data_IF_098855310350
#
_entry.id   IF_098855310350
#
_cell.length_a   1.000
_cell.length_b   1.000
_cell.length_c   1.000
_cell.angle_alpha   90.00
_cell.angle_beta   90.00
_cell.angle_gamma   90.00
#
_symmetry.space_group_name_H-M   'P 1'
#
loop_
_entity.id
_entity.type
_entity.pdbx_description
1 polymer ?
#
# COMPACT_ATOMS: atom_id res chain seq x y z
N UNK A 1 1.09 8.12 -28.18
CA UNK A 1 0.28 8.55 -28.64
C UNK A 1 -0.75 10.12 -28.07
N UNK A 2 -1.25 10.89 -29.19
CA UNK A 2 -1.37 12.49 -28.74
C UNK A 2 -1.32 12.44 -27.02
N UNK A 3 -0.37 13.20 -26.63
CA UNK A 3 0.05 13.75 -25.55
C UNK A 3 -1.34 15.02 -24.69
N UNK A 4 -2.03 15.16 -25.79
CA UNK A 4 -2.60 16.28 -25.52
C UNK A 4 -4.15 16.47 -26.39
N UNK A 5 -5.01 16.20 -25.69
CA UNK A 5 -6.78 16.02 -25.26
C UNK A 5 -6.99 17.09 -24.72
N UNK A 6 -8.25 17.95 -25.69
CA UNK A 6 -9.22 18.85 -25.46
C UNK A 6 -10.20 17.88 -24.47
N UNK A 7 -10.85 19.36 -23.71
CA UNK A 7 -11.91 18.95 -22.36
C UNK A 7 -12.80 17.39 -23.04
N UNK A 8 -13.55 18.44 -24.14
CA UNK A 8 -14.52 17.46 -24.95
C UNK A 8 -14.43 16.39 -25.41
N UNK A 9 -12.91 16.12 -25.66
CA UNK A 9 -12.67 14.84 -26.11
C UNK A 9 -12.31 13.85 -24.79
N UNK A 10 -11.93 14.37 -23.40
CA UNK A 10 -11.78 13.83 -22.41
C UNK A 10 -13.16 13.53 -21.71
N UNK A 11 -14.49 14.00 -21.81
CA UNK A 11 -15.60 14.01 -21.37
C UNK A 11 -16.21 12.93 -22.28
N UNK A 12 -16.01 13.41 -23.46
CA UNK A 12 -16.50 11.49 -24.60
C UNK A 12 -15.95 10.59 -23.90
N UNK A 13 -14.71 10.14 -23.74
CA UNK A 13 -13.75 9.09 -23.17
C UNK A 13 -14.39 8.82 -21.49
N UNK A 14 -14.36 9.94 -20.88
CA UNK A 14 -15.08 9.41 -19.59
C UNK A 14 -16.54 8.90 -19.76
N UNK A 15 -17.55 9.27 -19.85
CA UNK A 15 -18.92 8.79 -20.77
C UNK A 15 -18.81 7.68 -21.29
N UNK A 16 -17.90 6.95 -22.39
CA UNK A 16 -17.67 5.77 -22.71
C UNK A 16 -17.03 4.61 -21.40
N UNK A 17 -16.11 5.24 -20.89
CA UNK A 17 -15.52 3.90 -20.06
C UNK A 17 -16.36 3.69 -18.37
N UNK A 18 -17.26 4.77 -17.85
CA UNK A 18 -17.92 4.69 -17.36
C UNK A 18 -19.19 4.27 -17.48
N UNK A 19 -19.81 4.19 -18.52
CA UNK A 19 -20.82 3.63 -19.69
C UNK A 19 -22.02 4.62 -19.26
N UNK A 20 -22.05 5.79 -18.92
CA UNK A 20 -22.56 7.10 -18.70
C UNK A 20 -23.55 7.41 -20.02
N UNK A 21 -24.87 7.52 -19.88
CA UNK A 21 -25.67 8.11 -20.52
C UNK A 21 -25.08 9.24 -21.74
N UNK A 22 -25.24 9.14 -22.97
CA UNK A 22 -23.92 10.20 -23.53
C UNK A 22 -25.20 11.17 -23.78
N UNK A 23 -25.70 11.92 -23.20
CA UNK A 23 -26.91 13.44 -23.26
C UNK A 23 -26.26 14.38 -22.99
N UNK A 24 -26.78 15.34 -23.72
CA UNK A 24 -26.44 17.31 -23.75
C UNK A 24 -26.24 17.60 -22.08
N UNK A 25 -27.30 16.33 -21.10
CA UNK A 25 -27.42 16.93 -19.68
C UNK A 25 -26.28 16.54 -19.07
N UNK A 26 -26.07 15.22 -19.61
CA UNK A 26 -24.58 14.86 -18.84
C UNK A 26 -23.18 15.57 -19.18
N UNK A 27 -23.39 15.78 -20.27
CA UNK A 27 -22.13 16.36 -21.17
C UNK A 27 -21.95 17.54 -20.05
N UNK A 28 -22.86 18.32 -19.88
CA UNK A 28 -22.84 19.77 -19.21
C UNK A 28 -22.48 19.26 -17.84
N UNK A 29 -23.27 18.29 -16.95
CA UNK A 29 -22.89 17.74 -15.86
C UNK A 29 -21.60 17.49 -15.32
N UNK A 30 -20.62 17.04 -16.00
CA UNK A 30 -19.75 16.50 -16.25
C UNK A 30 -18.39 17.56 -16.22
N UNK A 31 -19.00 18.24 -17.46
CA UNK A 31 -18.37 19.61 -18.03
C UNK A 31 -18.01 20.64 -16.90
N UNK A 32 -19.19 21.16 -16.01
CA UNK A 32 -18.96 21.94 -14.79
C UNK A 32 -18.26 21.36 -13.59
N UNK A 33 -18.62 19.83 -13.53
CA UNK A 33 -17.88 19.25 -12.29
C UNK A 33 -15.88 19.02 -12.75
N UNK A 34 -15.61 18.73 -14.17
CA UNK A 34 -13.99 18.99 -14.43
C UNK A 34 -13.66 20.12 -14.49
N UNK A 35 -14.43 21.21 -14.89
CA UNK A 35 -13.98 23.14 -14.39
C UNK A 35 -13.88 23.51 -13.08
N UNK A 36 -14.91 22.90 -12.10
CA UNK A 36 -14.70 23.30 -10.87
C UNK A 36 -13.79 22.65 -9.82
N UNK A 37 -13.35 21.49 -10.55
CA UNK A 37 -11.81 20.81 -10.10
C UNK A 37 -10.40 21.28 -10.75
N UNK A 38 -10.75 21.83 -11.81
CA UNK A 38 -9.21 22.74 -12.67
C UNK A 38 -9.15 23.59 -12.36
N UNK A 39 -10.18 24.82 -11.31
CA UNK A 39 -10.34 25.60 -10.30
C UNK A 39 -10.46 25.64 -9.28
N UNK A 40 -10.04 24.44 -8.74
CA UNK A 40 -10.42 24.46 -6.94
C UNK A 40 -9.00 24.63 -6.59
N UNK A 41 -9.32 25.63 -5.99
CA UNK A 41 -7.86 25.94 -5.01
C UNK A 41 -6.55 25.17 -4.11
N UNK A 42 -7.95 24.27 -3.68
CA UNK A 42 -7.24 23.05 -3.03
C UNK A 42 -6.40 22.29 -3.60
N UNK A 43 -6.72 22.19 -4.70
CA UNK A 43 -5.71 21.04 -5.87
C UNK A 43 -4.87 21.88 -6.89
N UNK A 44 -3.65 20.79 -6.81
CA UNK A 44 -2.29 21.28 -7.22
C UNK A 44 -2.72 22.45 -8.71
N UNK A 45 -4.25 22.34 -9.44
CA UNK A 45 -4.09 22.83 -10.62
C UNK A 45 -4.11 24.40 -10.49
N UNK A 46 -4.63 25.26 -9.58
CA UNK A 46 -5.13 26.47 -9.13
C UNK A 46 -3.84 27.13 -8.90
N UNK A 47 -2.79 26.88 -8.46
CA UNK A 47 -1.52 27.20 -8.15
C UNK A 47 -0.36 27.15 -9.34
N UNK A 48 -0.81 26.08 -10.36
CA UNK A 48 -0.10 26.47 -12.03
C UNK A 48 -1.04 26.95 -12.77
N UNK A 49 -2.39 27.41 -12.32
CA UNK A 49 -2.73 28.27 -13.30
C UNK A 49 -3.94 27.38 -14.38
N UNK A 50 -3.66 26.12 -14.32
CA UNK A 50 -3.21 25.38 -15.47
C UNK A 50 -4.39 25.61 -16.42
N UNK A 51 -5.66 25.92 -15.82
CA UNK A 51 -7.19 26.36 -16.36
C UNK A 51 -6.75 27.35 -17.35
N UNK A 52 -6.23 28.33 -16.98
CA UNK A 52 -6.10 29.76 -17.44
C UNK A 52 -4.93 29.78 -18.87
N UNK A 53 -3.95 28.92 -18.47
CA UNK A 53 -2.28 29.03 -18.98
C UNK A 53 -3.06 28.17 -20.33
N UNK A 54 -3.83 26.94 -20.06
CA UNK A 54 -4.02 26.05 -21.08
C UNK A 54 -3.86 26.53 -22.61
N UNK A 55 -2.86 26.13 -23.45
CA UNK A 55 -2.57 26.50 -24.77
C UNK A 55 -3.97 25.98 -25.47
N UNK A 56 -4.14 27.04 -26.27
CA UNK A 56 -6.06 27.15 -27.36
C UNK A 56 -5.75 27.06 -29.07
N UNK A 57 -5.85 25.77 -29.33
CA UNK A 57 -5.65 25.42 -30.30
C UNK A 57 -7.01 25.86 -31.17
N UNK A 58 -7.22 26.42 -32.65
CA UNK A 58 -7.90 26.18 -33.44
C UNK A 58 -8.73 25.01 -33.81
N UNK A 59 -9.49 24.42 -33.29
CA UNK A 59 -9.97 22.82 -33.87
C UNK A 59 -11.50 23.24 -34.55
N UNK A 60 -11.95 23.09 -36.19
CA UNK A 60 -13.33 23.00 -36.85
C UNK A 60 -13.54 24.21 -36.44
N UNK A 61 -12.88 25.36 -36.60
CA UNK A 61 -13.00 26.99 -36.17
C UNK A 61 -13.17 27.45 -35.04
N UNK A 62 -13.64 26.30 -33.92
CA UNK A 62 -13.51 26.91 -32.66
C UNK A 62 -12.11 26.40 -32.12
N UNK A 63 -11.84 27.84 -30.61
CA UNK A 63 -11.19 27.80 -29.69
C UNK A 63 -11.17 26.91 -28.83
N UNK A 64 -10.52 25.86 -28.73
CA UNK A 64 -10.61 24.53 -27.63
C UNK A 64 -9.01 24.87 -26.99
N UNK A 65 -9.36 24.80 -25.34
CA UNK A 65 -8.16 24.41 -24.17
C UNK A 65 -7.68 23.03 -24.85
N UNK A 66 -6.58 23.10 -24.86
CA UNK A 66 -6.03 21.43 -24.49
C UNK A 66 -5.32 21.50 -23.46
N UNK A 67 -5.52 20.51 -22.58
CA UNK A 67 -4.90 19.83 -21.34
C UNK A 67 -3.72 18.53 -22.16
N UNK A 68 -2.28 18.82 -21.03
CA UNK A 68 -1.33 17.66 -21.13
C UNK A 68 -2.04 16.25 -20.57
N UNK A 69 -1.09 15.58 -20.83
CA UNK A 69 -1.39 13.61 -20.32
C UNK A 69 -1.55 13.94 -18.79
N UNK A 70 -0.21 14.96 -18.49
CA UNK A 70 -0.37 14.77 -17.06
C UNK A 70 -1.17 15.29 -16.01
N UNK A 71 -2.06 16.38 -16.56
CA UNK A 71 -3.13 16.92 -16.52
C UNK A 71 -3.92 16.69 -16.24
N UNK A 72 -3.95 15.66 -17.34
CA UNK A 72 -5.69 14.86 -17.34
C UNK A 72 -5.62 13.34 -16.58
N UNK A 73 -4.56 13.02 -16.56
CA UNK A 73 -4.32 12.33 -15.61
C UNK A 73 -4.78 12.36 -13.87
N UNK A 74 -4.10 13.46 -13.82
CA UNK A 74 -4.56 14.33 -12.05
C UNK A 74 -5.86 14.51 -12.12
N UNK A 75 -6.92 14.85 -13.02
CA UNK A 75 -7.93 15.38 -13.05
C UNK A 75 -8.56 13.93 -13.03
N UNK A 76 -8.32 13.52 -13.90
CA UNK A 76 -9.34 11.99 -13.63
C UNK A 76 -8.61 11.37 -12.29
N UNK A 77 -7.79 11.24 -11.42
CA UNK A 77 -7.88 10.35 -10.49
C UNK A 77 -8.26 11.96 -9.34
N UNK A 78 -8.78 13.33 -9.24
CA UNK A 78 -9.13 13.91 -8.61
C UNK A 78 -11.11 13.67 -9.22
N UNK A 79 -11.59 13.34 -10.16
CA UNK A 79 -12.62 13.02 -10.66
C UNK A 79 -13.33 11.67 -10.91
N UNK A 80 -12.47 10.61 -10.25
CA UNK A 80 -13.22 9.25 -10.51
C UNK A 80 -13.70 8.96 -9.40
N UNK A 81 -13.95 9.56 -8.60
CA UNK A 81 -15.16 9.05 -7.37
C UNK A 81 -16.14 9.88 -7.64
N UNK A 82 -16.48 10.75 -8.16
CA UNK A 82 -17.40 11.45 -8.87
C UNK A 82 -18.41 10.41 -10.03
N UNK A 83 -17.24 10.17 -11.13
CA UNK A 83 -17.74 9.38 -12.11
C UNK A 83 -18.18 8.14 -11.62
N UNK A 84 -17.49 7.39 -10.60
CA UNK A 84 -18.01 6.61 -10.16
C UNK A 84 -19.39 6.35 -9.01
N UNK A 85 -20.19 7.45 -8.75
CA UNK A 85 -20.80 7.51 -8.10
C UNK A 85 -22.10 8.35 -9.29
N UNK A 86 -21.36 8.54 -10.00
CA UNK A 86 -22.78 8.49 -11.42
C UNK A 86 -22.97 7.41 -12.03
N UNK A 87 -21.92 6.47 -12.20
CA UNK A 87 -22.45 5.16 -12.70
C UNK A 87 -23.27 4.15 -11.87
N UNK A 88 -23.00 4.33 -10.57
CA UNK A 88 -24.16 4.03 -9.28
C UNK A 88 -25.46 4.46 -9.49
N UNK A 89 -25.68 5.83 -9.65
CA UNK A 89 -26.70 6.62 -9.88
C UNK A 89 -27.16 6.26 -11.22
N UNK A 90 -27.09 5.92 -12.08
CA UNK A 90 -27.63 5.78 -13.92
C UNK A 90 -27.47 4.50 -14.18
N UNK A 91 -26.79 3.75 -13.69
CA UNK A 91 -26.82 2.21 -14.24
C UNK A 91 -26.94 1.11 -12.91
N UNK A 92 -27.06 1.96 -11.38
CA UNK A 92 -27.53 0.53 -10.37
C UNK A 92 -26.18 -0.38 -10.23
N UNK A 93 -25.01 -0.11 -11.00
CA UNK A 93 -23.85 -0.57 -10.44
C UNK A 93 -23.21 -0.80 -9.47
N UNK A 94 -22.93 -2.56 -8.87
CA UNK A 94 -22.74 -2.45 -7.27
C UNK A 94 -21.18 -1.81 -7.20
N UNK A 95 -20.87 -2.05 -5.79
CA UNK A 95 -19.30 -1.78 -5.74
C UNK A 95 -18.44 -2.93 -6.64
N UNK A 96 -18.92 -3.93 -6.45
CA UNK A 96 -17.82 -4.55 -6.78
C UNK A 96 -17.74 -4.46 -8.67
N UNK A 97 -18.89 -4.37 -9.46
CA UNK A 97 -18.61 -4.14 -10.93
C UNK A 97 -17.68 -2.92 -11.00
N UNK A 98 -17.74 -1.97 -9.99
CA UNK A 98 -17.26 -0.58 -10.57
C UNK A 98 -15.76 -0.95 -10.01
N UNK A 99 -15.20 -1.76 -8.77
CA UNK A 99 -13.83 -2.27 -8.97
C UNK A 99 -13.71 -3.19 -9.93
N UNK A 100 -14.29 -3.84 -10.25
CA UNK A 100 -13.64 -4.81 -11.56
C UNK A 100 -13.63 -4.03 -12.79
N UNK A 101 -14.25 -2.37 -12.65
CA UNK A 101 -13.52 -2.21 -13.84
C UNK A 101 -12.60 -0.87 -14.03
N UNK A 102 -12.77 -0.59 -12.78
CA UNK A 102 -11.15 0.41 -11.97
C UNK A 102 -10.32 -0.99 -12.61
N UNK A 103 -10.18 -1.90 -12.64
CA UNK A 103 -9.47 -2.90 -12.93
C UNK A 103 -9.23 -2.97 -14.11
N UNK A 104 -10.16 -3.14 -15.32
CA UNK A 104 -10.62 -3.05 -16.36
C UNK A 104 -9.26 -1.73 -17.13
N UNK A 105 -9.88 -0.95 -16.40
CA UNK A 105 -9.51 0.63 -17.14
C UNK A 105 -7.79 0.78 -16.55
N UNK A 106 -7.79 0.10 -15.59
CA UNK A 106 -6.14 0.47 -14.70
C UNK A 106 -5.49 -0.79 -15.65
N UNK A 107 -5.78 -2.02 -16.13
CA UNK A 107 -4.66 -2.97 -17.08
C UNK A 107 -4.65 -2.14 -18.25
N UNK A 108 -5.57 -1.52 -18.80
CA UNK A 108 -5.74 -1.23 -20.03
C UNK A 108 -4.93 0.06 -19.78
N UNK A 109 -4.14 0.89 -19.01
CA UNK A 109 -3.51 1.59 -18.64
C UNK A 109 -2.45 1.36 -18.38
N UNK A 110 -1.79 0.14 -17.83
CA UNK A 110 -0.46 -0.82 -17.60
C UNK A 110 0.39 -1.43 -19.04
N UNK A 111 -1.43 -1.94 -19.58
CA UNK A 111 -0.62 -2.13 -21.08
C UNK A 111 -0.02 -1.14 -22.03
N UNK A 112 -0.06 0.17 -21.31
CA UNK A 112 0.36 1.64 -21.80
C UNK A 112 1.54 1.65 -21.16
N UNK A 113 3.07 0.78 -20.99
CA UNK A 113 3.76 1.70 -20.53
C UNK A 113 4.08 3.09 -21.35
N UNK A 114 4.12 3.78 -20.56
CA UNK A 114 4.90 5.06 -20.37
C UNK A 114 6.43 4.78 -20.28
N UNK A 115 7.00 4.85 -21.53
CA UNK A 115 8.77 4.99 -21.07
C UNK A 115 9.22 6.12 -19.92
N UNK A 116 8.42 6.37 -19.16
CA UNK A 116 9.00 7.36 -18.38
C UNK A 116 8.14 7.12 -16.80
N UNK A 117 8.57 5.70 -16.76
CA UNK A 117 8.26 5.86 -15.01
C UNK A 117 9.47 6.46 -14.70
N UNK A 118 8.96 6.88 -14.36
CA UNK A 118 10.19 8.78 -13.32
C UNK A 118 10.44 7.46 -12.19
N UNK A 119 12.02 7.38 -12.18
CA UNK A 119 12.84 7.27 -11.48
C UNK A 119 12.46 7.24 -9.76
N UNK A 120 11.11 8.80 -9.77
CA UNK A 120 10.59 8.37 -7.84
C UNK A 120 9.17 7.51 -8.10
N UNK A 121 8.41 6.93 -8.90
CA UNK A 121 7.45 6.09 -8.50
C UNK A 121 7.99 4.56 -8.43
N UNK A 122 8.53 4.29 -9.24
CA UNK A 122 9.41 2.90 -8.74
C UNK A 122 10.41 3.22 -7.61
N UNK A 123 11.03 4.09 -7.89
CA UNK A 123 11.52 3.82 -5.54
C UNK A 123 10.78 4.03 -4.51
N UNK A 124 9.50 4.83 -5.28
CA UNK A 124 8.25 4.67 -3.78
C UNK A 124 8.08 3.18 -4.10
N UNK A 125 7.46 2.67 -5.00
CA UNK A 125 6.90 1.32 -5.14
C UNK A 125 8.02 0.50 -4.80
N UNK A 126 10.03 0.75 -5.06
CA UNK A 126 10.56 -0.55 -4.00
C UNK A 126 10.87 -0.42 -2.30
N UNK A 127 10.52 0.92 -1.74
CA UNK A 127 11.10 0.96 -0.66
C UNK A 127 9.29 1.13 0.25
N UNK A 128 8.43 0.77 -0.43
CA UNK A 128 6.79 0.42 0.14
C UNK A 128 7.08 -1.00 0.35
N UNK A 129 7.59 -1.82 -0.82
CA UNK A 129 7.96 -3.47 -0.76
C UNK A 129 9.26 -3.37 0.20
N UNK A 130 10.27 -2.92 0.16
CA UNK A 130 11.16 -2.79 1.06
C UNK A 130 10.36 -3.30 3.01
N UNK A 131 9.41 -1.66 3.05
CA UNK A 131 9.13 -1.42 4.27
C UNK A 131 7.81 -2.45 4.40
N UNK A 132 7.28 -3.32 3.90
CA UNK A 132 6.36 -4.72 3.96
C UNK A 132 7.27 -5.55 4.28
N UNK A 133 8.45 -5.74 3.58
CA UNK A 133 9.36 -7.62 4.08
C UNK A 133 9.89 -6.73 5.46
N UNK A 134 10.56 -5.42 5.76
CA UNK A 134 10.57 -5.12 7.12
C UNK A 134 9.78 -5.42 8.35
N UNK A 135 8.48 -5.24 7.99
CA UNK A 135 7.33 -5.39 8.74
C UNK A 135 7.20 -7.12 8.98
N UNK A 136 7.29 -8.17 7.83
CA UNK A 136 7.30 -9.12 7.61
C UNK A 136 8.34 -9.83 8.46
N UNK A 137 9.29 -9.62 8.50
CA UNK A 137 10.56 -9.83 9.62
C UNK A 137 10.31 -9.52 11.25
N UNK A 138 9.77 -8.16 11.15
CA UNK A 138 9.43 -8.07 12.59
C UNK A 138 8.48 -9.18 13.44
N UNK A 139 7.44 -9.45 12.56
CA UNK A 139 6.31 -10.23 12.67
C UNK A 139 6.83 -11.41 12.82
N UNK A 140 7.34 -12.18 12.29
CA UNK A 140 7.88 -13.41 12.19
C UNK A 140 9.01 -13.45 13.58
N UNK A 141 10.04 -12.23 13.36
CA UNK A 141 10.62 -12.12 14.81
C UNK A 141 9.77 -12.46 16.02
N UNK A 142 9.12 -11.71 16.10
CA UNK A 142 8.18 -11.71 17.11
C UNK A 142 7.48 -13.06 17.62
N UNK A 143 6.83 -13.43 16.35
CA UNK A 143 6.24 -14.85 16.48
C UNK A 143 6.97 -16.01 16.82
N UNK A 144 8.36 -16.08 16.56
CA UNK A 144 9.62 -16.63 17.00
C UNK A 144 9.87 -16.60 18.61
N UNK A 145 10.01 -15.35 18.84
CA UNK A 145 9.92 -14.56 20.15
C UNK A 145 8.77 -15.41 21.16
N UNK A 146 7.38 -14.95 20.85
CA UNK A 146 6.51 -15.84 21.58
C UNK A 146 6.47 -16.93 21.73
N UNK A 147 6.71 -17.75 20.58
CA UNK A 147 6.58 -19.43 20.65
C UNK A 147 7.72 -20.15 21.04
N UNK A 148 9.05 -18.99 21.28
CA UNK A 148 10.35 -20.03 21.85
C UNK A 148 10.99 -19.57 22.77
N UNK A 149 10.65 -17.86 23.49
CA UNK A 149 11.03 -17.11 24.26
C UNK A 149 10.32 -17.98 25.53
N UNK A 150 10.71 -18.72 26.29
CA UNK A 150 9.86 -18.87 27.52
C UNK A 150 10.54 -17.55 28.88
N UNK A 151 8.85 -17.20 28.99
CA UNK A 151 9.81 -15.98 30.12
C UNK A 151 10.50 -16.46 31.20
N UNK A 152 11.53 -15.61 31.86
CA UNK A 152 12.52 -16.08 33.04
C UNK A 152 11.65 -15.73 34.48
N UNK A 153 11.62 -16.99 34.52
CA UNK A 153 11.09 -17.08 35.80
C UNK A 153 11.95 -16.72 37.07
N UNK A 154 11.88 -15.09 37.45
CA UNK A 154 12.38 -14.61 38.62
C UNK A 154 12.39 -15.17 39.98
N UNK A 155 11.37 -15.78 40.56
CA UNK A 155 11.60 -17.19 41.69
C UNK A 155 12.38 -18.06 41.23
N UNK A 156 12.24 -18.62 40.07
CA UNK A 156 13.21 -19.77 39.84
C UNK A 156 14.73 -19.51 39.73
N UNK A 157 15.21 -18.27 39.05
CA UNK A 157 16.55 -17.78 39.10
C UNK A 157 17.13 -17.44 40.62
N UNK A 158 15.75 -16.14 41.04
CA UNK A 158 16.38 -16.36 42.93
C UNK A 158 16.48 -17.37 43.38
N UNK A 159 15.63 -18.23 43.23
CA UNK A 159 15.79 -20.14 44.16
C UNK A 159 17.48 -20.47 43.60
N UNK A 160 17.70 -20.37 42.25
CA UNK A 160 18.91 -21.03 42.00
C UNK A 160 19.96 -20.78 42.19
N UNK A 161 19.91 -18.91 42.51
CA UNK A 161 21.15 -18.03 42.84
C UNK A 161 21.45 -18.65 44.38
N UNK A 162 20.30 -18.64 45.01
CA UNK A 162 20.38 -18.86 46.90
C UNK A 162 21.33 -20.22 46.63
N UNK A 163 20.86 -21.12 45.84
CA UNK A 163 22.03 -22.09 45.86
C UNK A 163 23.59 -21.87 45.54
N UNK A 164 24.33 -21.08 45.15
CA UNK A 164 25.12 -20.27 44.67
C UNK A 164 25.75 -19.81 45.13
N UNK A 165 24.76 -18.94 46.10
CA UNK A 165 25.09 -17.55 47.16
C UNK A 165 25.73 -18.70 48.62
N UNK A 166 24.47 -19.87 49.00
CA UNK A 166 24.83 -20.44 50.05
C UNK A 166 25.94 -21.47 49.66
N UNK A 167 26.16 -21.73 48.55
CA UNK A 167 27.10 -22.85 48.12
C UNK A 167 28.75 -22.09 48.35
N UNK A 168 29.10 -20.69 48.32
CA UNK A 168 30.07 -20.28 48.13
C UNK A 168 30.67 -19.62 49.98
N UNK A 169 29.98 -19.98 50.27
CA UNK A 169 30.61 -19.97 51.90
C UNK A 169 30.86 -21.17 52.49
N UNK A 170 30.49 -21.98 51.81
CA UNK A 170 31.05 -23.70 52.58
C UNK A 170 31.61 -24.09 51.16
N UNK A 171 33.07 -23.99 51.67
CA UNK A 171 34.26 -24.50 50.71
C UNK A 171 34.44 -25.41 51.84
N UNK A 172 33.59 -26.36 52.15
CA UNK A 172 34.00 -27.62 52.52
C UNK A 172 33.69 -28.93 51.46
N UNK A 173 34.49 -29.68 51.04
CA UNK A 173 34.58 -30.54 49.81
C UNK A 173 33.60 -31.38 50.15
N UNK A 174 32.37 -31.76 49.17
CA UNK A 174 31.78 -32.36 49.42
C UNK A 174 32.41 -33.81 48.66
N UNK A 175 32.50 -34.99 49.76
CA UNK A 175 33.14 -36.50 49.00
C UNK A 175 32.37 -36.78 47.82
N UNK A 176 33.20 -37.65 46.98
CA UNK A 176 33.24 -37.86 45.12
C UNK A 176 31.56 -38.77 45.60
N UNK A 177 31.27 -39.75 46.67
CA UNK A 177 30.61 -40.69 46.42
C UNK A 177 29.30 -39.82 47.08
N UNK A 178 28.96 -38.67 47.64
CA UNK A 178 27.62 -37.84 47.67
C UNK A 178 27.25 -36.87 46.57
N UNK A 179 28.15 -36.94 45.46
CA UNK A 179 28.30 -36.44 44.47
C UNK A 179 27.69 -37.30 43.42
N UNK A 180 27.68 -38.43 43.26
CA UNK A 180 27.38 -39.81 42.57
C UNK A 180 25.72 -40.51 42.86
N UNK A 181 25.32 -39.90 44.18
CA UNK A 181 23.92 -39.85 44.77
C UNK A 181 22.97 -39.05 44.54
N UNK A 182 23.27 -37.53 43.57
CA UNK A 182 22.61 -36.68 43.69
C UNK A 182 21.69 -36.64 42.24
N UNK A 183 20.49 -36.48 42.16
CA UNK A 183 19.32 -36.91 41.52
C UNK A 183 19.82 -36.63 39.86
N UNK A 184 21.35 -35.84 39.68
CA UNK A 184 21.12 -35.08 38.56
C UNK A 184 21.46 -35.76 37.37
N UNK A 185 22.00 -36.61 37.59
CA UNK A 185 22.06 -38.17 36.81
C UNK A 185 20.39 -38.16 36.22
N UNK A 186 19.50 -37.30 36.09
CA UNK A 186 18.35 -37.22 35.67
C UNK A 186 18.29 -36.34 34.39
N UNK A 187 19.26 -35.13 33.77
CA UNK A 187 19.01 -34.55 33.20
C UNK A 187 19.84 -34.63 32.09
N UNK A 188 20.52 -35.95 31.58
CA UNK A 188 20.72 -36.20 30.13
C UNK A 188 20.39 -38.08 30.06
N UNK A 189 19.16 -37.99 29.00
CA UNK A 189 18.95 -39.53 28.64
C UNK A 189 20.45 -39.75 28.09
N UNK A 190 20.61 -40.48 28.36
CA UNK A 190 21.84 -41.31 27.71
C UNK A 190 21.32 -41.94 26.55
N UNK A 191 22.00 -41.38 25.51
CA UNK A 191 21.63 -42.12 23.82
C UNK A 191 22.09 -43.39 24.23
N UNK A 192 21.73 -44.07 22.96
CA UNK A 192 21.74 -45.82 23.01
C UNK A 192 23.04 -45.74 22.29
N UNK A 193 23.94 -46.15 22.85
CA UNK A 193 24.93 -46.47 21.97
C UNK A 193 25.07 -47.65 21.41
N UNK A 194 25.02 -47.19 19.45
CA UNK A 194 24.66 -48.66 18.87
C UNK A 194 25.79 -49.50 19.02
N UNK A 195 25.52 -50.03 18.93
CA UNK A 195 26.38 -51.69 19.01
C UNK A 195 26.59 -52.13 17.08
#
# INVERSE_FOLDING_TARGET
MNTEKTLKEFIDEQIHDHNLPNTEQMQKKIRIKLIRTLTDPALPFEQKKVWENAEVKKIEGKQNKILSSAVLKQLQDATSPYFDNLAKENNGLTTQEIEERKKKIFDSLSNYEPDYASDDEERLHHAVQDYIKKIQKEAILKAIFEHFYTPIDTQKIVHDMSYSIFSADHTDSIPEDERLSHPEGNYYKKLPQKK
#
